data_IF_943831574726
#
_entry.id   IF_943831574726
#
_cell.length_a   1.000
_cell.length_b   1.000
_cell.length_c   1.000
_cell.angle_alpha   90.00
_cell.angle_beta   90.00
_cell.angle_gamma   90.00
#
_symmetry.space_group_name_H-M   'P 1'
#
loop_
_entity.id
_entity.type
_entity.pdbx_description
1 polymer ?
#
# COMPACT_ATOMS: atom_id res chain seq x y z
N UNK A 1 -12.71 -15.97 -17.51
CA UNK A 1 -11.74 -15.38 -17.63
C UNK A 1 -11.10 -15.38 -15.93
N UNK A 2 -9.39 -15.49 -16.21
CA UNK A 2 -9.21 -15.54 -15.01
C UNK A 2 -8.66 -14.32 -14.30
N UNK A 3 -9.02 -14.39 -12.88
CA UNK A 3 -8.75 -12.87 -12.41
C UNK A 3 -7.43 -12.88 -12.39
N UNK A 4 -7.47 -11.37 -12.12
CA UNK A 4 -6.02 -10.82 -12.43
C UNK A 4 -5.73 -10.18 -10.77
N UNK A 5 -6.68 -9.81 -10.49
CA UNK A 5 -7.06 -9.27 -8.57
C UNK A 5 -7.43 -10.26 -7.64
N UNK A 6 -6.69 -10.56 -6.68
CA UNK A 6 -7.10 -11.33 -5.59
C UNK A 6 -6.80 -10.33 -4.05
N UNK A 7 -8.02 -10.54 -3.23
CA UNK A 7 -7.64 -10.28 -2.10
C UNK A 7 -8.10 -10.87 -0.91
N UNK A 8 -7.14 -11.31 -0.37
CA UNK A 8 -7.07 -12.58 0.95
C UNK A 8 -7.29 -11.69 2.02
N UNK A 9 -8.44 -12.00 2.38
CA UNK A 9 -9.25 -10.97 3.56
C UNK A 9 -8.54 -11.42 4.84
N UNK A 10 -7.92 -12.55 5.09
CA UNK A 10 -7.72 -13.00 6.20
C UNK A 10 -6.24 -12.72 6.93
N UNK A 11 -5.66 -12.97 5.72
CA UNK A 11 -4.20 -11.91 5.50
C UNK A 11 -3.88 -10.40 5.22
N UNK A 12 -4.81 -9.66 4.94
CA UNK A 12 -5.24 -8.27 4.18
C UNK A 12 -3.52 -8.18 3.36
N UNK A 13 -3.83 -8.64 2.65
CA UNK A 13 -3.04 -8.94 1.34
C UNK A 13 -3.66 -8.62 -0.10
N UNK A 14 -2.77 -7.90 -0.89
CA UNK A 14 -3.52 -7.97 -2.38
C UNK A 14 -2.55 -8.93 -2.93
N UNK A 15 -2.90 -9.68 -3.81
CA UNK A 15 -2.03 -9.76 -5.14
C UNK A 15 -2.98 -10.01 -6.44
N UNK A 16 -1.77 -9.22 -7.10
CA UNK A 16 -2.01 -8.58 -8.68
C UNK A 16 -1.42 -9.85 -9.61
N UNK A 17 -1.71 -10.61 -10.42
CA UNK A 17 -1.15 -11.02 -11.02
C UNK A 17 -1.24 -11.67 -12.35
N UNK A 18 -0.64 -12.38 -12.97
CA UNK A 18 -0.95 -13.15 -14.97
C UNK A 18 -0.13 -14.76 -15.05
N UNK A 19 0.02 -14.59 -16.05
CA UNK A 19 1.13 -15.72 -16.73
C UNK A 19 2.48 -15.52 -16.26
N UNK A 20 2.75 -14.19 -15.81
CA UNK A 20 4.13 -13.40 -15.92
C UNK A 20 4.73 -13.35 -14.78
N UNK A 21 3.96 -12.33 -13.82
CA UNK A 21 4.23 -11.62 -12.77
C UNK A 21 3.63 -11.62 -11.47
N UNK A 22 3.75 -11.40 -10.68
CA UNK A 22 3.00 -11.02 -9.20
C UNK A 22 3.36 -9.79 -8.37
N UNK A 23 2.61 -8.85 -8.28
CA UNK A 23 3.07 -7.33 -7.22
C UNK A 23 1.81 -7.94 -6.34
N UNK A 24 2.76 -7.78 -4.59
CA UNK A 24 1.98 -8.15 -3.57
C UNK A 24 2.28 -7.11 -2.41
N UNK A 25 1.10 -6.40 -1.54
CA UNK A 25 1.03 -5.85 -1.08
C UNK A 25 -0.13 -6.26 0.45
N UNK A 26 0.53 -5.51 1.48
CA UNK A 26 -0.84 -5.97 2.75
C UNK A 26 -0.59 -4.37 3.36
N UNK A 27 -2.14 -4.75 4.01
CA UNK A 27 -2.37 -3.47 5.30
C UNK A 27 -2.06 -4.33 6.19
N UNK A 28 -0.94 -3.71 6.62
CA UNK A 28 -0.25 -3.88 8.85
C UNK A 28 -0.66 -3.01 9.78
N UNK A 29 -0.18 -3.10 10.83
CA UNK A 29 -0.59 -2.31 11.84
C UNK A 29 -0.81 -1.08 11.49
N UNK A 30 -2.09 -0.55 12.33
CA UNK A 30 -2.23 0.84 11.76
C UNK A 30 -2.54 1.50 10.59
N UNK A 31 -3.11 0.48 9.72
CA UNK A 31 -3.63 0.33 8.07
C UNK A 31 -2.45 0.87 6.98
N UNK A 32 -1.42 0.66 7.43
CA UNK A 32 -0.39 1.07 6.06
C UNK A 32 0.03 0.30 5.18
N UNK A 33 -0.10 0.11 4.08
CA UNK A 33 0.24 -0.03 2.97
C UNK A 33 1.63 -0.58 3.13
N UNK A 34 1.81 -1.54 3.34
CA UNK A 34 3.47 -2.57 3.05
C UNK A 34 3.73 -3.45 1.90
N UNK A 35 4.88 -2.55 1.27
CA UNK A 35 4.75 -3.50 -0.18
C UNK A 35 5.96 -4.49 0.26
N UNK A 36 5.48 -5.84 0.08
CA UNK A 36 6.17 -7.20 -0.09
C UNK A 36 6.82 -7.65 -1.39
N UNK A 37 6.31 -7.39 -2.74
CA UNK A 37 7.07 -8.21 -3.89
C UNK A 37 6.36 -7.58 -5.11
N UNK A 38 7.32 -7.41 -5.90
CA UNK A 38 7.22 -7.51 -7.35
C UNK A 38 7.86 -8.02 -8.05
N UNK A 39 7.55 -9.31 -9.13
CA UNK A 39 8.42 -9.81 -9.57
C UNK A 39 8.28 -11.02 -10.38
N UNK A 40 8.70 -12.68 -10.47
CA UNK A 40 8.24 -13.45 -11.32
C UNK A 40 6.97 -14.23 -10.81
N UNK A 41 5.75 -14.71 -11.39
CA UNK A 41 4.85 -15.15 -10.83
C UNK A 41 5.24 -16.10 -9.74
N UNK A 42 4.14 -15.94 -8.31
CA UNK A 42 4.11 -16.72 -7.62
C UNK A 42 2.30 -17.20 -7.68
N UNK A 43 2.68 -18.77 -6.96
CA UNK A 43 1.25 -19.52 -7.14
C UNK A 43 0.05 -19.10 -5.97
N UNK A 44 0.88 -19.18 -5.08
CA UNK A 44 0.07 -18.43 -3.62
C UNK A 44 1.48 -17.90 -2.60
N UNK A 45 1.05 -16.78 -1.73
CA UNK A 45 1.24 -16.44 -0.91
C UNK A 45 1.35 -17.03 0.57
N UNK A 46 1.81 -17.24 1.45
CA UNK A 46 1.72 -18.01 3.18
C UNK A 46 2.04 -16.99 4.37
N UNK A 47 2.77 -15.79 3.78
CA UNK A 47 3.00 -14.97 4.92
C UNK A 47 4.36 -14.78 5.29
N UNK A 48 5.32 -15.20 4.54
CA UNK A 48 6.71 -15.32 4.61
C UNK A 48 7.56 -14.24 3.58
N UNK A 49 6.99 -13.16 3.80
CA UNK A 49 7.25 -11.54 3.21
C UNK A 49 7.03 -10.59 4.46
N UNK A 50 6.27 -11.22 6.01
CA UNK A 50 5.77 -10.02 6.75
C UNK A 50 7.44 -9.35 7.03
N UNK A 51 7.39 -7.90 7.32
CA UNK A 51 8.50 -7.64 7.65
C UNK A 51 9.03 -7.58 9.14
N UNK A 52 9.96 -8.37 9.15
CA UNK A 52 10.86 -8.51 10.59
C UNK A 52 10.78 -7.51 11.61
N UNK A 53 10.18 -7.76 12.98
CA UNK A 53 9.75 -6.34 13.92
C UNK A 53 11.15 -6.94 14.46
N UNK A 54 11.95 -5.53 14.37
CA UNK A 54 13.50 -5.49 15.11
C UNK A 54 12.90 -3.82 15.75
N UNK A 55 13.93 -3.41 17.08
CA UNK A 55 13.59 -2.24 17.73
C UNK A 55 14.72 -1.94 16.91
N UNK A 56 14.59 -0.59 16.07
CA UNK A 56 15.69 0.22 16.00
C UNK A 56 15.53 1.87 15.87
N UNK A 57 16.85 1.88 16.89
CA UNK A 57 17.42 3.08 17.38
C UNK A 57 16.89 4.40 16.43
N UNK A 58 16.22 4.94 17.07
CA UNK A 58 15.45 6.18 16.15
C UNK A 58 14.64 6.00 15.06
N UNK A 59 14.39 5.07 15.07
CA UNK A 59 13.29 4.93 14.28
C UNK A 59 11.85 4.83 15.07
N UNK A 60 10.93 5.96 15.20
CA UNK A 60 10.03 5.72 16.10
C UNK A 60 8.62 5.00 15.70
N UNK A 61 7.54 4.96 16.40
CA UNK A 61 6.50 4.05 16.53
C UNK A 61 5.24 4.46 16.19
N UNK A 62 4.00 3.99 16.11
CA UNK A 62 3.06 4.55 15.53
C UNK A 62 2.40 5.01 17.63
N UNK A 63 1.75 6.57 16.85
CA UNK A 63 0.91 6.81 18.17
C UNK A 63 0.04 6.01 18.89
N UNK A 64 0.08 5.46 20.20
CA UNK A 64 -0.34 4.49 21.21
C UNK A 64 0.00 3.33 21.08
N UNK A 65 1.11 3.08 20.73
CA UNK A 65 2.22 2.08 21.00
C UNK A 65 3.32 2.14 21.82
N UNK A 66 3.23 1.59 22.98
CA UNK A 66 4.48 1.90 24.08
C UNK A 66 5.34 0.52 24.68
N UNK A 67 4.71 -0.36 23.79
CA UNK A 67 5.39 -1.50 24.67
C UNK A 67 5.81 -2.18 22.98
N UNK A 68 5.45 -2.21 22.03
CA UNK A 68 5.39 -3.02 20.50
C UNK A 68 6.69 -1.95 19.95
N UNK A 69 8.51 -1.75 19.82
CA UNK A 69 9.30 -1.15 19.53
C UNK A 69 9.61 -1.83 17.94
N UNK A 70 9.51 -3.01 18.07
CA UNK A 70 9.60 -3.82 16.53
C UNK A 70 8.91 -3.01 15.29
N UNK A 71 8.06 -2.14 15.38
CA UNK A 71 7.63 -1.57 14.16
C UNK A 71 7.23 0.09 14.15
N UNK A 72 8.11 0.64 12.83
CA UNK A 72 8.17 1.74 12.09
C UNK A 72 8.12 1.89 10.88
N UNK A 73 7.14 3.22 10.74
CA UNK A 73 7.28 3.69 8.97
C UNK A 73 8.46 3.08 8.50
N UNK A 74 9.59 4.58 9.21
CA UNK A 74 10.89 5.23 9.10
C UNK A 74 11.43 3.56 8.40
N UNK A 75 11.33 2.14 8.30
CA UNK A 75 11.83 1.02 8.14
C UNK A 75 11.03 0.31 7.07
N UNK A 76 9.77 0.52 7.26
CA UNK A 76 8.87 -0.35 6.45
C UNK A 76 9.06 0.12 5.47
N UNK A 77 8.94 -1.63 4.29
CA UNK A 77 8.29 -0.72 2.75
C UNK A 77 7.24 -0.97 2.75
N UNK A 78 7.00 0.84 2.27
CA UNK A 78 5.88 1.17 1.89
C UNK A 78 5.05 1.99 0.45
N UNK A 79 3.91 1.02 0.28
CA UNK A 79 3.61 1.11 -0.87
C UNK A 79 3.36 2.73 -1.92
N UNK A 80 3.40 3.66 -0.32
CA UNK A 80 3.04 5.00 -0.71
C UNK A 80 3.14 5.81 0.93
N UNK A 81 3.95 7.08 0.72
CA UNK A 81 4.65 7.83 2.37
C UNK A 81 3.97 9.13 2.18
N UNK A 82 4.11 9.52 3.06
CA UNK A 82 3.41 10.77 3.70
C UNK A 82 4.84 11.37 4.96
N UNK A 83 4.40 12.65 4.43
CA UNK A 83 5.61 13.60 5.72
C UNK A 83 4.89 13.33 6.94
N UNK A 84 5.70 14.23 7.89
CA UNK A 84 5.31 14.54 9.76
C UNK A 84 4.91 13.30 9.96
N UNK A 85 5.18 11.88 10.06
CA UNK A 85 4.06 11.01 10.61
C UNK A 85 5.22 9.31 10.89
N UNK A 86 6.74 10.17 11.33
CA UNK A 86 7.64 8.88 11.83
C UNK A 86 8.34 8.34 10.86
N UNK A 87 8.09 8.45 8.98
CA UNK A 87 9.56 8.25 8.61
C UNK A 87 9.99 9.83 8.20
N UNK A 88 11.00 8.89 8.00
CA UNK A 88 12.23 9.88 7.88
C UNK A 88 13.00 9.94 6.05
N UNK A 89 12.37 9.51 5.54
CA UNK A 89 12.84 9.04 4.22
C UNK A 89 12.30 10.41 3.13
N UNK A 90 12.24 10.18 2.08
CA UNK A 90 11.91 11.05 0.87
C UNK A 90 10.31 10.68 0.96
N UNK A 91 9.15 11.93 1.65
CA UNK A 91 7.81 11.56 1.09
C UNK A 91 7.38 11.25 -0.47
N UNK A 92 6.48 10.38 -0.53
CA UNK A 92 5.75 10.73 -1.88
C UNK A 92 5.14 11.20 -2.09
N UNK A 93 4.18 11.74 -1.03
CA UNK A 93 3.23 13.29 -1.03
C UNK A 93 3.38 14.01 0.47
N UNK A 94 3.35 15.11 0.13
CA UNK A 94 3.35 16.46 1.18
C UNK A 94 2.00 17.25 0.89
N UNK A 95 0.92 17.05 1.92
CA UNK A 95 -0.08 18.34 1.77
C UNK A 95 0.44 19.12 2.94
N UNK A 96 -0.15 20.62 2.98
CA UNK A 96 0.03 21.76 3.74
C UNK A 96 -1.50 22.10 4.01
N UNK A 97 -1.96 21.83 5.10
CA UNK A 97 -3.11 22.19 5.87
C UNK A 97 -3.19 23.33 6.17
N UNK A 98 -4.51 23.83 6.21
CA UNK A 98 -4.92 25.15 6.72
C UNK A 98 -4.14 25.63 7.71
N UNK A 99 -3.49 25.36 8.95
CA UNK A 99 -2.96 25.28 9.93
C UNK A 99 -1.31 25.54 9.32
N UNK A 100 -1.00 25.54 8.36
CA UNK A 100 0.36 25.48 8.41
C UNK A 100 1.24 24.11 8.42
N UNK A 101 0.38 22.72 8.75
CA UNK A 101 1.33 22.04 9.54
C UNK A 101 1.66 20.88 7.73
N UNK A 102 2.13 19.71 7.82
CA UNK A 102 2.73 19.19 6.76
C UNK A 102 2.37 17.70 7.06
N UNK A 103 1.78 17.34 8.33
CA UNK A 103 1.45 15.52 8.77
C UNK A 103 0.49 15.04 8.33
N UNK A 104 0.66 14.21 7.65
CA UNK A 104 -0.82 13.18 6.83
C UNK A 104 -0.91 11.70 7.29
N UNK A 105 -1.29 11.28 8.30
CA UNK A 105 -1.31 9.70 8.69
C UNK A 105 -2.22 9.45 7.91
N UNK A 106 -2.32 8.99 7.02
CA UNK A 106 -3.15 8.20 5.98
C UNK A 106 -3.10 6.46 6.39
N UNK A 107 -4.04 5.96 6.58
CA UNK A 107 -4.81 4.70 6.87
C UNK A 107 -5.72 4.00 5.91
N UNK A 108 -5.63 2.75 5.58
CA UNK A 108 -6.08 1.93 4.61
C UNK A 108 -7.69 2.06 5.19
N UNK A 109 -8.64 2.26 4.22
CA UNK A 109 -9.99 3.10 4.12
C UNK A 109 -10.84 1.86 3.36
N UNK A 110 -10.47 1.57 2.25
CA UNK A 110 -11.51 0.21 1.52
C UNK A 110 -10.68 0.06 -0.11
N UNK A 111 -11.20 -0.33 -1.19
CA UNK A 111 -10.82 -0.75 -1.60
C UNK A 111 -11.63 -1.35 -3.26
N UNK A 112 -11.62 -0.98 -4.03
CA UNK A 112 -12.67 -1.41 -5.22
C UNK A 112 -11.52 -2.32 -6.52
N UNK A 113 -12.19 -3.41 -7.30
CA UNK A 113 -11.54 -4.09 -8.00
C UNK A 113 -11.94 -3.88 -9.40
N UNK A 114 -11.84 -3.73 -10.56
CA UNK A 114 -12.65 -3.59 -11.80
C UNK A 114 -11.80 -3.99 -13.03
N UNK A 115 -13.08 -4.12 -13.83
CA UNK A 115 -12.26 -4.52 -15.15
C UNK A 115 -12.02 -3.52 -16.12
N UNK A 116 -11.12 -3.84 -16.97
CA UNK A 116 -10.68 -2.64 -17.59
C UNK A 116 -9.45 -1.60 -16.60
N UNK A 117 -9.76 -0.08 -17.13
CA UNK A 117 -8.82 1.02 -16.60
C UNK A 117 -9.43 2.39 -16.84
N UNK A 118 -9.77 2.80 -15.55
CA UNK A 118 -10.49 4.04 -15.57
C UNK A 118 -9.56 5.07 -16.38
N UNK A 119 -10.48 5.84 -17.52
CA UNK A 119 -10.16 7.21 -18.05
C UNK A 119 -9.24 8.69 -16.61
N UNK A 120 -7.97 8.72 -17.17
CA UNK A 120 -7.66 9.77 -16.50
C UNK A 120 -8.46 10.90 -17.40
N UNK A 121 -8.67 11.60 -16.63
CA UNK A 121 -9.46 13.22 -17.41
C UNK A 121 -8.58 14.33 -17.71
N UNK A 122 -8.25 14.76 -19.29
CA UNK A 122 -7.24 16.01 -19.34
C UNK A 122 -5.72 15.55 -19.28
N UNK A 123 -5.46 13.95 -19.14
CA UNK A 123 -4.02 13.16 -19.40
C UNK A 123 -4.25 12.36 -19.90
N UNK A 124 -2.80 12.06 -21.39
CA UNK A 124 -2.60 10.63 -21.90
C UNK A 124 -2.53 9.78 -20.94
N UNK A 125 -2.68 8.20 -21.01
CA UNK A 125 -2.82 7.35 -20.73
C UNK A 125 -2.79 6.08 -21.31
N UNK A 126 -2.02 5.18 -20.66
CA UNK A 126 -2.69 3.44 -21.56
C UNK A 126 -3.56 3.25 -21.27
N UNK A 127 -4.45 2.68 -22.47
CA UNK A 127 -5.70 2.06 -22.27
C UNK A 127 -6.11 0.66 -22.56
N UNK A 128 -7.39 -0.11 -22.72
CA UNK A 128 -7.45 -1.19 -22.96
C UNK A 128 -8.69 -1.27 -24.16
N UNK A 129 -8.86 -2.04 -25.21
CA UNK A 129 -9.45 -2.24 -26.21
C UNK A 129 -10.75 -2.73 -25.62
N UNK A 130 -10.66 -3.96 -25.02
CA UNK A 130 -11.58 -4.48 -24.19
C UNK A 130 -11.63 -4.64 -22.61
N UNK A 131 -13.20 -4.34 -22.21
CA UNK A 131 -12.36 -4.19 -20.34
C UNK A 131 -12.08 -5.32 -20.07
N UNK A 132 -11.98 -6.40 -20.60
CA UNK A 132 -11.29 -8.17 -19.84
C UNK A 132 -9.93 -7.99 -20.24
N UNK A 133 -9.18 -7.07 -20.93
CA UNK A 133 -7.66 -7.25 -21.20
C UNK A 133 -6.65 -7.34 -19.69
N UNK A 134 -7.75 -6.05 -19.38
CA UNK A 134 -6.59 -5.84 -17.53
C UNK A 134 -7.68 -5.61 -16.54
N UNK A 135 -7.84 -5.61 -15.29
CA UNK A 135 -8.17 -5.18 -14.32
C UNK A 135 -7.48 -4.05 -13.26
N UNK A 136 -8.33 -2.92 -12.94
CA UNK A 136 -7.46 -2.17 -11.65
C UNK A 136 -8.10 -2.62 -10.10
N UNK A 137 -7.19 -2.15 -9.36
CA UNK A 137 -7.20 -2.41 -8.28
C UNK A 137 -6.93 -0.42 -7.51
N UNK A 138 -7.93 0.61 -6.87
CA UNK A 138 -7.79 1.40 -6.55
C UNK A 138 -8.00 1.28 -4.92
N UNK A 139 -6.97 1.35 -4.25
CA UNK A 139 -6.83 1.92 -2.89
C UNK A 139 -6.91 3.34 -2.68
N UNK A 140 -7.93 2.94 -1.55
CA UNK A 140 -8.48 4.31 -0.65
C UNK A 140 -7.72 4.37 0.83
N UNK A 141 -6.88 5.42 0.86
CA UNK A 141 -6.85 5.66 2.08
C UNK A 141 -7.37 6.62 2.62
N UNK A 142 -7.39 7.34 4.21
CA UNK A 142 -8.13 8.19 4.88
C UNK A 142 -6.78 8.77 5.89
N UNK A 143 -6.82 9.51 5.62
CA UNK A 143 -6.71 10.71 7.28
C UNK A 143 -8.03 10.86 8.25
N UNK A 144 -7.63 10.88 9.26
CA UNK A 144 -9.26 10.82 9.92
C UNK A 144 -8.89 11.96 10.99
N UNK A 145 -7.87 13.13 10.95
CA UNK A 145 -7.91 14.54 11.17
C UNK A 145 -9.00 14.91 10.84
#
# INVERSE_FOLDING_TARGET
MQDLIEFDERRKVFHLHNGKISYLFSVEEGGILSHLYFGTKIVQYHGQLRYPRIDRGFSGNLPGTTTDRGFSRDTLPQEYSSNGVGDYRVPAMIIRHQDGSCADAFCFKNYKIEDGKPKLEGLPQAFVEDSSEAQTLTVILEDKL
#
